data_IF_987119160489
#
_entry.id   IF_987119160489
#
_cell.length_a   1.000
_cell.length_b   1.000
_cell.length_c   1.000
_cell.angle_alpha   90.00
_cell.angle_beta   90.00
_cell.angle_gamma   90.00
#
_symmetry.space_group_name_H-M   'P 1'
#
loop_
_entity.id
_entity.type
_entity.pdbx_description
1 polymer ?
#
# COMPACT_ATOMS: atom_id res chain seq x y z
N UNK A 1 10.94 13.14 -4.31
CA UNK A 1 9.47 13.03 -3.51
C UNK A 1 7.76 13.16 -4.45
N UNK A 2 7.38 12.15 -4.25
CA UNK A 2 5.85 12.28 -5.18
C UNK A 2 5.13 11.54 -4.07
N UNK A 3 3.75 11.37 -4.77
CA UNK A 3 2.92 10.56 -4.51
C UNK A 3 1.67 10.05 -5.51
N UNK A 4 1.91 8.72 -5.30
CA UNK A 4 1.12 7.76 -6.41
C UNK A 4 -0.61 7.96 -6.03
N UNK A 5 -1.53 8.30 -6.87
CA UNK A 5 -2.74 8.43 -6.29
C UNK A 5 -3.84 7.51 -7.28
N UNK A 6 -4.50 6.39 -7.00
CA UNK A 6 -5.38 6.03 -7.79
C UNK A 6 -6.74 6.42 -8.72
N UNK A 7 -6.12 6.36 -9.75
CA UNK A 7 -7.64 6.37 -10.51
C UNK A 7 -8.75 5.48 -10.47
N UNK A 8 -9.36 5.66 -10.09
CA UNK A 8 -10.48 4.86 -10.00
C UNK A 8 -12.00 5.49 -9.42
N UNK A 9 -13.25 4.57 -9.60
CA UNK A 9 -14.31 4.90 -9.21
C UNK A 9 -14.67 6.08 -7.98
N UNK A 10 -13.33 5.98 -6.83
CA UNK A 10 -13.83 6.73 -6.08
C UNK A 10 -12.47 8.07 -6.13
N UNK A 11 -11.68 8.26 -6.80
CA UNK A 11 -10.96 9.29 -7.01
C UNK A 11 -11.15 9.45 -8.62
N UNK A 12 -11.19 10.74 -9.59
CA UNK A 12 -11.42 11.18 -10.78
C UNK A 12 -9.90 12.02 -11.03
N UNK A 13 -10.05 12.35 -12.52
CA UNK A 13 -8.76 13.08 -13.02
C UNK A 13 -9.08 14.47 -12.26
N UNK A 14 -10.07 15.28 -11.84
CA UNK A 14 -9.95 16.49 -11.46
C UNK A 14 -9.74 16.18 -9.99
N UNK A 15 -9.90 15.29 -9.25
CA UNK A 15 -9.45 15.23 -7.62
C UNK A 15 -8.27 15.61 -7.85
N UNK A 16 -7.37 14.28 -8.82
CA UNK A 16 -6.56 14.32 -8.66
C UNK A 16 -5.51 15.88 -8.85
N UNK A 17 -5.81 16.43 -10.03
CA UNK A 17 -5.72 17.79 -10.22
C UNK A 17 -5.77 18.69 -9.25
N UNK A 18 -6.58 18.78 -8.52
CA UNK A 18 -6.70 19.64 -7.32
C UNK A 18 -5.93 19.45 -6.28
N UNK A 19 -5.71 17.92 -5.77
CA UNK A 19 -4.74 17.53 -5.10
C UNK A 19 -3.33 18.03 -5.43
N UNK A 20 -2.93 17.94 -6.46
CA UNK A 20 -1.99 18.47 -7.31
C UNK A 20 -1.49 19.75 -6.86
N UNK A 21 -2.67 20.54 -6.72
CA UNK A 21 -2.42 22.80 -6.59
C UNK A 21 -2.16 22.33 -5.48
N UNK A 22 -2.38 21.86 -4.23
CA UNK A 22 -2.01 21.95 -2.90
C UNK A 22 -0.91 21.40 -2.48
N UNK A 23 -0.16 20.77 -3.46
CA UNK A 23 0.93 20.07 -3.55
C UNK A 23 2.48 20.43 -4.20
N UNK A 24 2.15 21.90 -3.81
CA UNK A 24 3.39 22.25 -4.44
C UNK A 24 4.65 22.02 -4.58
N UNK A 25 5.29 21.35 -3.86
CA UNK A 25 6.34 20.76 -3.47
C UNK A 25 6.67 19.13 -4.11
N UNK A 26 5.56 18.53 -4.29
CA UNK A 26 5.22 16.62 -4.96
C UNK A 26 4.97 16.64 -5.97
N UNK A 27 5.55 15.60 -6.68
CA UNK A 27 5.32 14.99 -7.91
C UNK A 27 4.15 14.36 -7.86
N UNK A 28 2.77 14.53 -8.11
CA UNK A 28 1.28 13.69 -7.90
C UNK A 28 1.43 12.82 -9.57
N UNK A 29 1.23 11.75 -8.99
CA UNK A 29 1.87 10.58 -10.38
C UNK A 29 0.12 9.93 -10.52
N UNK A 30 -0.95 9.89 -11.24
CA UNK A 30 -2.06 9.34 -11.61
C UNK A 30 -1.86 7.93 -11.53
N UNK A 31 -2.43 6.45 -11.13
CA UNK A 31 -2.23 5.10 -11.47
C UNK A 31 -4.06 5.09 -12.03
N UNK A 32 -3.99 4.34 -13.20
CA UNK A 32 -5.28 4.06 -13.57
C UNK A 32 -5.26 3.03 -12.70
N UNK A 33 -6.30 2.77 -12.13
CA UNK A 33 -6.87 1.16 -11.74
C UNK A 33 -8.15 0.81 -11.59
N UNK A 34 -8.38 -0.50 -11.84
CA UNK A 34 -9.74 -1.08 -11.53
C UNK A 34 -9.93 -1.14 -9.98
N UNK A 35 -8.90 -1.38 -8.86
CA UNK A 35 -9.31 -1.35 -7.42
C UNK A 35 -9.97 -0.45 -7.24
N UNK A 36 -10.87 -0.51 -6.23
CA UNK A 36 -11.57 0.15 -5.20
C UNK A 36 -10.54 1.78 -4.66
N UNK A 37 -9.21 1.15 -4.51
CA UNK A 37 -8.48 2.16 -3.26
C UNK A 37 -6.96 1.03 -4.08
N UNK A 38 -6.19 1.98 -4.72
CA UNK A 38 -4.53 1.80 -4.62
C UNK A 38 -4.12 1.18 -3.65
N UNK A 39 -4.18 1.05 -2.45
CA UNK A 39 -3.55 0.48 -1.60
C UNK A 39 -4.35 -1.10 -1.26
N UNK A 40 -5.18 -1.38 -1.60
CA UNK A 40 -5.81 -2.82 -1.66
C UNK A 40 -4.61 -3.74 -2.28
N UNK A 41 -3.65 -3.18 -3.32
CA UNK A 41 -2.92 -3.82 -4.11
C UNK A 41 -1.59 -3.46 -4.19
N UNK A 42 -0.88 -2.05 -3.36
CA UNK A 42 0.05 -1.99 -2.71
C UNK A 42 0.27 -1.35 -2.02
N UNK A 43 1.73 -1.10 -0.94
CA UNK A 43 1.43 -0.54 0.26
C UNK A 43 3.19 0.20 0.27
N UNK A 44 3.46 1.80 0.48
CA UNK A 44 4.88 1.84 0.24
C UNK A 44 5.35 1.38 1.75
N UNK A 45 6.44 0.77 2.33
CA UNK A 45 7.14 0.70 3.38
C UNK A 45 8.32 2.04 3.54
N UNK A 46 9.43 1.74 3.44
CA UNK A 46 10.74 3.05 3.54
C UNK A 46 11.42 2.23 2.20
N UNK A 47 12.44 3.44 2.14
CA UNK A 47 13.71 3.42 1.21
C UNK A 47 13.41 2.84 -0.70
N UNK A 48 12.50 3.27 -0.64
CA UNK A 48 11.52 3.06 -2.23
C UNK A 48 11.44 1.23 -2.26
N UNK A 49 11.12 1.17 -1.10
CA UNK A 49 10.32 -0.19 -0.76
C UNK A 49 8.80 -0.31 -1.20
N UNK A 50 8.12 -1.73 -1.56
CA UNK A 50 6.69 -1.57 -1.48
C UNK A 50 6.56 -2.82 -1.57
N UNK A 51 5.48 -3.42 -0.93
CA UNK A 51 4.77 -4.36 -0.75
C UNK A 51 3.65 -4.34 -2.01
N UNK A 52 3.49 -5.69 -2.42
CA UNK A 52 2.66 -5.20 -3.89
C UNK A 52 2.39 -6.70 -4.37
N UNK A 53 0.68 -6.72 -4.51
CA UNK A 53 0.17 -8.08 -5.43
C UNK A 53 0.10 -7.77 -7.03
N UNK A 54 1.32 -8.21 -7.42
CA UNK A 54 1.50 -8.32 -9.26
C UNK A 54 0.88 -8.02 -9.82
N UNK A 55 -0.87 -9.18 -9.10
CA UNK A 55 -1.84 -9.56 -10.38
C UNK A 55 -2.94 -8.16 -10.33
N UNK A 56 -2.95 -7.50 -9.09
CA UNK A 56 -3.74 -6.58 -8.40
C UNK A 56 -3.59 -5.09 -9.16
N UNK A 57 -1.58 -4.83 -9.62
CA UNK A 57 -1.24 -3.60 -9.87
C UNK A 57 0.01 -3.67 -10.28
N UNK A 58 0.75 -3.69 -11.51
CA UNK A 58 1.78 -3.63 -12.08
C UNK A 58 3.12 -3.08 -11.45
N UNK A 59 4.05 -4.10 -11.20
CA UNK A 59 4.84 -3.30 -10.54
C UNK A 59 5.81 -2.24 -11.58
N UNK A 60 5.51 -2.68 -12.89
CA UNK A 60 5.96 -1.22 -14.21
C UNK A 60 5.92 0.04 -13.75
N UNK A 61 4.60 -0.02 -12.62
CA UNK A 61 3.89 1.27 -12.56
C UNK A 61 4.88 2.64 -11.89
N UNK A 62 5.51 1.80 -11.01
CA UNK A 62 6.75 2.42 -10.01
C UNK A 62 8.03 2.39 -10.17
N UNK A 63 8.78 2.43 -11.33
CA UNK A 63 10.03 2.47 -11.56
C UNK A 63 10.77 2.66 -10.87
N UNK A 64 12.28 2.37 -10.38
CA UNK A 64 12.80 3.21 -9.42
C UNK A 64 13.07 2.13 -7.95
N UNK A 65 11.75 1.53 -7.62
CA UNK A 65 10.97 0.81 -6.54
C UNK A 65 11.77 -0.17 -6.33
N UNK A 66 11.48 -1.15 -5.02
CA UNK A 66 12.07 -2.82 -5.04
C UNK A 66 10.72 -3.07 -4.74
N UNK A 67 10.29 -4.09 -4.55
CA UNK A 67 9.25 -5.10 -4.29
C UNK A 67 9.30 -6.09 -3.41
N UNK A 68 8.79 -6.05 -2.36
CA UNK A 68 8.27 -7.31 -1.83
C UNK A 68 6.93 -8.03 -2.33
N UNK A 69 6.94 -8.95 -3.03
CA UNK A 69 5.82 -9.67 -3.98
C UNK A 69 4.70 -10.59 -3.13
N UNK A 70 3.55 -10.34 -3.28
CA UNK A 70 2.94 -10.82 -2.74
C UNK A 70 2.28 -12.44 -3.36
N UNK A 71 1.85 -13.36 -3.25
CA UNK A 71 1.46 -14.28 -4.09
C UNK A 71 -0.22 -13.67 -4.09
N UNK A 72 -0.70 -13.97 -5.29
CA UNK A 72 -2.27 -13.79 -5.74
C UNK A 72 -2.74 -14.55 -4.69
N UNK A 73 -2.68 -15.82 -4.02
CA UNK A 73 -3.40 -16.22 -3.28
C UNK A 73 -3.70 -15.34 -1.21
N UNK A 74 -2.43 -14.50 -1.33
CA UNK A 74 -2.34 -13.70 -0.42
C UNK A 74 -2.43 -12.34 -0.90
N UNK A 75 -3.13 -12.51 -2.03
CA UNK A 75 -3.17 -10.85 -2.47
C UNK A 75 -3.68 -9.46 -1.10
N UNK A 76 -4.79 -9.93 -0.67
CA UNK A 76 -5.24 -8.93 0.25
C UNK A 76 -4.45 -8.88 1.04
N UNK A 77 -3.14 -9.26 1.83
CA UNK A 77 -1.50 -8.91 2.87
C UNK A 77 -1.23 -7.71 1.76
N UNK A 78 -1.02 -7.15 0.43
CA UNK A 78 -0.12 -6.15 0.19
C UNK A 78 -0.89 -4.89 1.11
N UNK A 79 -2.68 -4.74 0.95
CA UNK A 79 -2.58 -3.56 2.85
C UNK A 79 -2.22 -3.79 3.64
N UNK A 80 -0.81 -2.98 3.90
CA UNK A 80 0.06 -3.44 5.16
C UNK A 80 0.27 -1.63 5.24
N UNK A 81 0.66 -1.29 6.27
CA UNK A 81 1.20 -0.58 7.02
C UNK A 81 2.43 -0.67 7.90
N UNK A 82 3.48 0.46 7.30
CA UNK A 82 4.73 0.60 7.94
C UNK A 82 4.56 1.30 9.05
N UNK A 83 5.26 0.55 9.88
CA UNK A 83 5.12 1.57 11.41
C UNK A 83 6.55 2.05 11.80
N UNK A 84 7.45 1.91 11.24
CA UNK A 84 9.08 2.82 11.34
C UNK A 84 10.08 1.41 12.21
N UNK A 85 11.09 1.64 11.71
CA UNK A 85 12.26 0.23 12.41
C UNK A 85 11.80 -0.94 12.06
N UNK A 86 11.74 -0.80 10.64
CA UNK A 86 11.38 -2.05 9.86
C UNK A 86 10.08 -2.90 10.34
N UNK A 87 9.16 -2.59 11.16
CA UNK A 87 8.22 -2.91 11.53
C UNK A 87 6.98 -2.65 10.34
N UNK A 88 6.22 -3.80 10.01
CA UNK A 88 4.98 -3.59 8.86
C UNK A 88 4.48 -4.41 9.59
N UNK A 89 2.98 -3.71 9.64
CA UNK A 89 1.99 -4.03 10.18
C UNK A 89 0.75 -4.68 9.14
N UNK A 90 0.41 -5.92 9.46
CA UNK A 90 -0.15 -7.21 8.01
C UNK A 90 -1.61 -7.66 8.49
N UNK A 91 -2.57 -8.35 8.01
CA UNK A 91 -3.46 -8.90 8.49
C UNK A 91 -2.67 -10.39 8.64
N UNK A 92 -3.36 -11.08 9.79
CA UNK A 92 -3.00 -12.52 10.48
C UNK A 92 -3.59 -13.29 9.31
N UNK A 93 -2.96 -14.42 8.94
CA UNK A 93 -3.62 -15.90 8.33
C UNK A 93 -3.15 -15.54 6.96
N UNK A 94 -1.60 -15.03 6.35
CA UNK A 94 -0.71 -14.77 5.43
C UNK A 94 0.40 -15.51 5.64
N UNK A 95 0.65 -16.16 5.90
CA UNK A 95 1.84 -17.06 5.74
C UNK A 95 3.22 -16.73 4.77
N UNK A 96 2.90 -16.60 3.80
CA UNK A 96 3.91 -16.70 2.81
C UNK A 96 4.36 -14.79 2.56
N UNK A 97 3.49 -14.23 2.53
CA UNK A 97 3.56 -12.66 3.02
C UNK A 97 4.65 -12.78 4.04
N UNK A 98 4.43 -12.88 5.03
CA UNK A 98 5.25 -12.63 6.58
C UNK A 98 6.44 -13.40 6.06
N UNK A 99 6.49 -14.93 5.45
CA UNK A 99 8.06 -14.67 5.16
C UNK A 99 8.36 -14.21 4.34
N UNK A 100 8.04 -13.46 3.40
CA UNK A 100 8.56 -12.73 2.57
C UNK A 100 8.87 -11.42 2.33
N UNK A 101 8.45 -10.60 3.70
CA UNK A 101 8.82 -9.50 4.34
C UNK A 101 9.95 -9.61 5.44
N UNK A 102 9.92 -10.77 5.80
CA UNK A 102 11.15 -11.11 6.70
C UNK A 102 12.48 -11.12 5.94
N UNK A 103 12.24 -12.06 4.67
CA UNK A 103 12.98 -12.39 3.77
C UNK A 103 13.65 -11.06 3.28
N UNK A 104 12.43 -9.73 3.25
CA UNK A 104 13.48 -8.27 2.73
C UNK A 104 13.52 -7.81 4.22
N UNK A 105 14.36 -8.52 5.34
CA UNK A 105 14.48 -7.54 6.34
C UNK A 105 13.40 -7.10 7.31
N UNK A 106 12.48 -6.96 7.20
CA UNK A 106 11.33 -6.28 7.94
C UNK A 106 10.75 -7.39 8.64
N UNK A 107 9.88 -7.02 9.75
CA UNK A 107 9.50 -7.40 11.24
C UNK A 107 7.44 -7.74 10.95
N UNK A 108 7.34 -8.60 10.03
CA UNK A 108 5.62 -8.40 10.35
C UNK A 108 5.11 -8.59 11.52
N UNK A 109 3.89 -7.12 11.65
CA UNK A 109 2.85 -7.27 13.19
C UNK A 109 1.88 -7.90 12.75
N UNK A 110 1.51 -8.86 12.83
CA UNK A 110 -0.04 -9.34 12.43
C UNK A 110 -1.17 -9.05 13.52
N UNK A 111 -2.55 -8.62 12.77
CA UNK A 111 -3.49 -8.28 13.25
C UNK A 111 -4.27 -9.07 13.11
N UNK A 112 -5.54 -9.37 13.73
CA UNK A 112 -6.83 -10.58 13.20
C UNK A 112 -7.60 -9.09 12.24
N UNK A 113 -7.54 -9.37 11.01
CA UNK A 113 -8.68 -8.72 10.43
C UNK A 113 -9.45 -9.45 9.94
N UNK A 114 -9.82 -10.48 9.94
CA UNK A 114 -10.91 -11.36 9.99
C UNK A 114 -12.41 -10.63 9.63
N UNK A 115 -13.05 -10.15 10.39
CA UNK A 115 -14.42 -9.57 10.42
C UNK A 115 -14.42 -8.31 9.59
N UNK A 116 -13.51 -7.52 9.45
CA UNK A 116 -13.11 -6.25 8.84
C UNK A 116 -12.92 -6.61 7.12
N UNK A 117 -12.27 -8.00 6.82
CA UNK A 117 -12.39 -8.33 5.39
C UNK A 117 -13.81 -8.75 4.85
N UNK A 118 -14.73 -9.59 5.82
CA UNK A 118 -15.87 -9.45 5.52
C UNK A 118 -16.50 -8.15 4.65
N UNK A 119 -16.28 -7.22 4.95
CA UNK A 119 -17.04 -5.79 4.47
C UNK A 119 -15.92 -4.99 3.31
N UNK A 120 -14.49 -5.71 3.30
CA UNK A 120 -13.45 -5.69 2.47
C UNK A 120 -12.92 -4.10 2.67
N UNK A 121 -12.37 -4.39 4.08
CA UNK A 121 -11.74 -3.88 4.98
C UNK A 121 -10.09 -4.00 5.01
N UNK A 122 -9.53 -3.04 4.81
CA UNK A 122 -8.14 -3.42 4.64
C UNK A 122 -6.97 -2.78 6.39
N UNK A 123 -6.38 -3.03 6.29
CA UNK A 123 -5.16 -2.45 7.08
C UNK A 123 -5.14 -1.06 7.20
N UNK A 124 -4.80 -0.87 6.00
CA UNK A 124 -5.20 0.72 5.77
C UNK A 124 -6.39 1.58 5.91
N UNK A 125 -7.13 1.02 6.03
CA UNK A 125 -8.44 1.63 5.93
C UNK A 125 -8.92 1.95 7.46
N UNK A 126 -8.49 1.22 8.10
CA UNK A 126 -8.50 1.46 9.90
C UNK A 126 -7.76 2.43 10.33
N UNK A 127 -6.74 2.96 9.61
CA UNK A 127 -5.41 3.27 10.24
C UNK A 127 -5.21 4.96 9.80
N UNK A 128 -5.18 6.39 10.25
CA UNK A 128 -4.65 7.15 9.85
C UNK A 128 -3.43 7.79 10.79
N UNK A 129 -2.28 7.27 10.32
CA UNK A 129 -0.69 7.59 10.87
C UNK A 129 -0.61 8.57 10.85
N UNK A 130 -0.26 9.48 12.31
CA UNK A 130 -0.25 10.92 12.65
C UNK A 130 1.50 10.36 12.70
N UNK A 131 2.43 11.47 11.65
CA UNK A 131 3.79 11.51 12.00
C UNK A 131 4.36 12.68 12.67
N UNK A 132 5.05 12.92 13.57
CA UNK A 132 5.81 14.10 14.13
C UNK A 132 6.72 14.59 13.31
N UNK A 133 5.98 16.01 12.84
CA UNK A 133 6.72 16.85 12.27
C UNK A 133 7.69 17.37 13.28
N UNK A 134 9.08 17.12 13.31
CA UNK A 134 10.28 17.34 13.90
C UNK A 134 11.26 17.25 13.20
#
# INVERSE_FOLDING_TARGET
>A
HGIFVGESRRTNRNGIRQLSTYLDNLEVKAIKTDLLHLLCGCSYLNHKTMVIAPELVSPGLFPGFRFVTIPREEAYAADALYLGEGRVLVPSGFPKTGMKLRKAGYKPVEVDMSEFYKGDGGVTCLCSPVYKLF
#
